data_IF_541665662312
#
_entry.id   IF_541665662312
#
_cell.length_a   1.000
_cell.length_b   1.000
_cell.length_c   1.000
_cell.angle_alpha   90.00
_cell.angle_beta   90.00
_cell.angle_gamma   90.00
#
_symmetry.space_group_name_H-M   'P 1'
#
loop_
_entity.id
_entity.type
_entity.pdbx_description
1 polymer ?
#
# COMPACT_ATOMS: atom_id res chain seq x y z
N UNK A 1 2.08 23.07 -10.24
CA UNK A 1 2.73 22.63 -8.69
C UNK A 1 3.22 21.58 -9.38
N UNK A 2 4.68 21.01 -9.35
CA UNK A 2 4.75 19.82 -10.00
C UNK A 2 4.95 18.75 -8.89
N UNK A 3 4.28 17.68 -8.57
CA UNK A 3 4.49 16.51 -7.71
C UNK A 3 5.09 15.72 -7.96
N UNK A 4 6.43 15.75 -6.86
CA UNK A 4 7.48 14.82 -7.25
C UNK A 4 6.76 13.76 -6.46
N UNK A 5 6.71 12.74 -7.16
CA UNK A 5 6.09 11.39 -7.05
C UNK A 5 7.11 10.54 -6.79
N UNK A 6 8.27 10.74 -6.38
CA UNK A 6 9.54 10.00 -5.55
C UNK A 6 10.25 9.17 -6.81
N UNK A 7 11.33 8.89 -6.65
CA UNK A 7 11.98 7.61 -7.55
C UNK A 7 11.52 6.77 -7.77
N UNK A 8 11.28 6.05 -8.90
CA UNK A 8 11.82 4.79 -9.54
C UNK A 8 12.39 3.73 -8.32
N UNK A 9 11.58 2.73 -7.47
CA UNK A 9 12.18 2.30 -6.83
C UNK A 9 12.01 0.45 -7.42
N UNK A 10 13.49 0.03 -7.99
CA UNK A 10 13.59 -1.47 -7.82
C UNK A 10 13.97 -2.16 -6.71
N UNK A 11 12.84 -3.10 -6.57
CA UNK A 11 13.22 -3.94 -5.51
C UNK A 11 13.82 -5.64 -5.99
N UNK A 12 14.72 -6.21 -5.24
CA UNK A 12 15.67 -7.57 -5.70
C UNK A 12 14.74 -8.57 -5.24
N UNK A 13 14.91 -9.75 -6.07
CA UNK A 13 14.30 -10.76 -5.45
C UNK A 13 14.41 -10.99 -4.31
N UNK A 14 15.49 -11.23 -3.40
CA UNK A 14 15.93 -11.54 -2.30
C UNK A 14 14.91 -9.91 -0.99
N UNK A 15 14.76 -9.19 -1.96
CA UNK A 15 14.25 -7.82 -1.08
C UNK A 15 12.86 -8.35 -1.04
N UNK A 16 12.08 -8.45 -2.32
CA UNK A 16 10.75 -9.09 -2.19
C UNK A 16 10.48 -10.02 -1.45
N UNK A 17 11.29 -11.14 -1.65
CA UNK A 17 11.19 -11.95 -0.59
C UNK A 17 10.58 -11.62 1.07
N UNK A 18 11.59 -10.93 1.38
CA UNK A 18 12.02 -10.35 2.69
C UNK A 18 11.01 -9.19 2.99
N UNK A 19 10.33 -8.56 2.56
CA UNK A 19 8.93 -7.39 2.45
C UNK A 19 7.55 -8.85 2.32
N UNK A 20 7.74 -9.79 1.51
CA UNK A 20 6.58 -10.48 1.07
C UNK A 20 6.59 -11.53 2.81
N UNK A 21 7.89 -12.13 3.32
CA UNK A 21 7.02 -12.15 4.62
C UNK A 21 7.05 -11.62 5.58
N UNK A 22 7.53 -10.49 6.07
CA UNK A 22 7.14 -9.02 6.57
C UNK A 22 5.55 -8.81 6.24
N UNK A 23 4.72 -8.50 5.44
CA UNK A 23 3.74 -8.09 5.10
C UNK A 23 2.26 -9.39 5.23
N UNK A 24 2.97 -10.63 5.25
CA UNK A 24 1.90 -11.52 5.39
C UNK A 24 1.51 -11.95 6.72
N UNK A 25 2.34 -12.01 7.20
CA UNK A 25 1.86 -11.63 8.92
C UNK A 25 0.77 -10.72 9.33
N UNK A 26 0.61 -9.61 8.77
CA UNK A 26 -0.27 -8.60 8.92
C UNK A 26 -1.73 -8.71 8.23
N UNK A 27 -2.89 -8.75 8.80
CA UNK A 27 -4.44 -9.13 8.38
C UNK A 27 -4.70 -7.44 7.67
N UNK A 28 -5.96 -7.51 6.66
CA UNK A 28 -6.30 -6.37 6.54
C UNK A 28 -7.52 -5.77 7.96
N UNK A 29 -7.76 -6.55 8.68
CA UNK A 29 -8.16 -6.33 9.94
C UNK A 29 -7.82 -5.43 11.00
N UNK A 30 -6.53 -6.02 11.42
CA UNK A 30 -5.23 -5.78 11.78
C UNK A 30 -4.96 -4.12 11.13
N UNK A 31 -4.69 -4.42 10.05
CA UNK A 31 -4.13 -2.81 9.22
C UNK A 31 -5.36 -1.55 9.72
N UNK A 32 -6.62 -1.88 9.43
CA UNK A 32 -7.58 -0.90 9.12
C UNK A 32 -7.92 -0.68 11.03
N UNK A 33 -7.23 -1.44 12.07
CA UNK A 33 -7.48 -1.15 13.40
C UNK A 33 -6.26 -0.16 13.53
N UNK A 34 -5.45 0.50 12.92
CA UNK A 34 -4.47 1.71 13.22
C UNK A 34 -4.62 2.47 11.65
N UNK A 35 -5.74 2.60 11.28
CA UNK A 35 -5.77 4.01 10.07
C UNK A 35 -7.52 4.57 10.67
N UNK A 36 -6.83 5.99 10.60
CA UNK A 36 -7.38 7.13 11.11
C UNK A 36 -7.89 8.04 9.88
N UNK A 37 -8.94 8.40 9.67
CA UNK A 37 -9.00 8.79 8.37
C UNK A 37 -9.19 10.51 8.50
N UNK A 38 -8.93 11.46 9.56
CA UNK A 38 -9.23 12.50 10.53
C UNK A 38 -7.58 12.52 10.44
N UNK A 39 -6.93 11.95 10.67
CA UNK A 39 -5.33 12.02 10.38
C UNK A 39 -4.80 11.88 9.02
N UNK A 40 -4.84 11.07 8.08
CA UNK A 40 -4.58 11.16 6.75
C UNK A 40 -5.10 12.41 6.24
N UNK A 41 -6.32 12.91 6.35
CA UNK A 41 -6.70 14.10 5.53
C UNK A 41 -6.11 15.41 6.32
N UNK A 42 -5.68 15.32 7.68
CA UNK A 42 -4.90 16.83 8.86
C UNK A 42 -3.94 16.51 7.99
N UNK A 43 -2.77 15.19 7.61
CA UNK A 43 -1.49 15.33 7.28
C UNK A 43 -1.34 15.42 5.58
N UNK A 44 -2.62 15.81 5.25
CA UNK A 44 -2.63 15.70 3.15
C UNK A 44 -2.37 14.89 2.56
N UNK A 45 -2.59 13.25 3.01
CA UNK A 45 -1.76 12.62 2.75
C UNK A 45 -2.81 12.16 1.28
N UNK A 46 -2.13 11.78 0.30
CA UNK A 46 -2.69 11.53 -1.28
C UNK A 46 -3.44 9.98 -0.88
N UNK A 47 -4.74 9.86 -1.31
CA UNK A 47 -5.74 11.00 -2.08
C UNK A 47 -6.63 11.83 -1.17
N UNK A 48 -7.12 12.82 -1.94
CA UNK A 48 -8.10 14.05 -1.23
C UNK A 48 -9.26 13.27 -0.84
N UNK A 49 -9.65 11.85 -1.00
CA UNK A 49 -10.84 10.98 -0.79
C UNK A 49 -11.52 11.30 0.49
N UNK A 50 -10.28 11.29 1.61
CA UNK A 50 -10.29 11.18 2.76
C UNK A 50 -11.27 12.18 3.74
N UNK A 51 -11.38 13.40 2.94
CA UNK A 51 -12.66 14.65 2.94
C UNK A 51 -13.83 14.11 2.52
N UNK A 52 -13.77 13.17 1.21
CA UNK A 52 -15.21 13.13 0.72
C UNK A 52 -15.84 11.96 0.75
N UNK A 53 -14.85 10.42 1.16
CA UNK A 53 -15.52 9.47 1.18
C UNK A 53 -16.09 9.07 2.20
N UNK A 54 -17.32 7.98 2.43
CA UNK A 54 -17.56 7.61 3.68
C UNK A 54 -16.89 6.58 4.60
N UNK A 55 -16.27 6.68 5.61
CA UNK A 55 -14.94 6.00 5.95
C UNK A 55 -15.03 4.61 6.04
N UNK A 56 -16.56 3.91 6.27
CA UNK A 56 -16.56 2.47 6.17
C UNK A 56 -15.82 2.17 4.80
N UNK A 57 -16.21 2.80 3.70
CA UNK A 57 -15.95 2.73 1.96
C UNK A 57 -14.46 2.56 2.04
N UNK A 58 -14.24 3.66 2.47
CA UNK A 58 -12.85 4.13 2.24
C UNK A 58 -11.65 3.28 3.32
N UNK A 59 -12.26 2.87 3.92
CA UNK A 59 -11.61 1.32 5.00
C UNK A 59 -11.87 0.36 4.04
N UNK A 60 -13.05 0.01 3.62
CA UNK A 60 -13.06 -1.58 2.61
C UNK A 60 -11.98 -1.59 1.76
N UNK A 61 -11.74 -0.55 1.17
CA UNK A 61 -11.25 -0.04 -0.18
C UNK A 61 -9.65 -0.19 -0.02
N UNK A 62 -9.08 0.66 1.28
CA UNK A 62 -7.60 -0.13 1.85
C UNK A 62 -7.33 -1.42 2.13
N UNK A 63 -8.49 -1.60 2.83
CA UNK A 63 -8.09 -3.41 2.87
C UNK A 63 -8.34 -4.45 1.71
N UNK A 64 -9.00 -3.89 0.67
CA UNK A 64 -9.04 -4.69 -0.79
C UNK A 64 -7.59 -4.31 -1.22
N UNK A 65 -7.28 -3.09 -1.47
CA UNK A 65 -6.00 -2.88 -1.64
C UNK A 65 -4.87 -3.94 -1.26
N UNK A 66 -4.67 -3.74 0.26
CA UNK A 66 -4.01 -4.58 0.96
C UNK A 66 -3.94 -5.83 0.66
N UNK A 67 -4.97 -6.23 0.78
CA UNK A 67 -4.92 -7.82 0.04
C UNK A 67 -4.36 -7.92 -1.31
N UNK A 68 -4.59 -7.26 -2.25
CA UNK A 68 -3.92 -7.42 -3.76
C UNK A 68 -2.41 -7.13 -3.78
N UNK A 69 -1.99 -6.44 -2.92
CA UNK A 69 -0.79 -6.16 -2.57
C UNK A 69 0.44 -6.82 -2.05
N UNK A 70 -0.15 -8.19 -1.08
CA UNK A 70 0.12 -9.00 -0.23
C UNK A 70 -0.11 -10.39 -1.09
N UNK A 71 -0.91 -10.45 -1.66
CA UNK A 71 -1.19 -11.44 -3.17
C UNK A 71 0.43 -11.47 -3.79
N UNK A 72 -0.08 -10.25 -4.43
CA UNK A 72 1.24 -9.87 -5.67
C UNK A 72 2.92 -10.10 -5.11
N UNK A 73 3.46 -9.67 -3.85
CA UNK A 73 4.58 -9.57 -3.30
C UNK A 73 4.71 -11.22 -3.12
N UNK A 74 3.67 -12.06 -2.80
CA UNK A 74 3.73 -13.43 -2.25
C UNK A 74 3.79 -14.37 -3.60
N UNK A 75 3.00 -13.75 -5.05
CA UNK A 75 3.36 -14.02 -5.87
C UNK A 75 5.04 -14.22 -6.67
N UNK A 76 4.90 -12.96 -6.61
CA UNK A 76 6.68 -12.36 -6.80
C UNK A 76 7.60 -12.97 -6.42
N UNK A 77 7.43 -13.12 -4.97
CA UNK A 77 8.76 -13.75 -4.02
C UNK A 77 8.79 -15.42 -4.30
N UNK A 78 7.50 -15.77 -4.57
CA UNK A 78 7.80 -17.71 -4.84
C UNK A 78 8.23 -17.57 -6.47
N UNK A 79 8.04 -16.61 -7.40
CA UNK A 79 8.42 -16.72 -8.32
C UNK A 79 10.22 -15.66 -8.72
N UNK A 80 11.36 -15.51 -7.46
CA UNK A 80 11.69 -15.07 -8.06
C UNK A 80 11.95 -13.77 -8.58
N UNK A 81 10.66 -12.98 -8.61
CA UNK A 81 10.55 -11.69 -9.29
C UNK A 81 11.45 -10.56 -9.16
N UNK A 82 11.79 -9.53 -10.05
CA UNK A 82 11.59 -7.95 -9.49
C UNK A 82 10.38 -7.29 -9.55
N UNK A 83 10.62 -6.17 -8.45
CA UNK A 83 9.38 -5.23 -8.36
C UNK A 83 9.64 -4.09 -8.63
N UNK A 84 8.81 -3.43 -9.17
CA UNK A 84 9.46 -1.97 -9.75
C UNK A 84 8.25 -1.19 -9.59
N UNK A 85 8.24 0.04 -8.33
CA UNK A 85 7.22 0.88 -8.12
C UNK A 85 7.92 2.00 -8.45
N UNK A 86 6.42 2.63 -9.01
CA UNK A 86 6.53 3.74 -9.36
C UNK A 86 5.08 4.98 -9.07
N UNK A 87 5.54 5.98 -8.90
CA UNK A 87 4.25 6.89 -8.70
C UNK A 87 3.83 8.35 -9.72
N UNK A 88 2.92 7.66 -10.67
CA UNK A 88 3.15 9.19 -11.82
C UNK A 88 1.70 10.16 -11.53
N UNK A 89 1.84 11.04 -12.27
CA UNK A 89 0.45 11.89 -11.75
C UNK A 89 -0.72 11.33 -12.81
#
# INVERSE_FOLDING_TARGET
MWFDFGPIRCLSPDKVKQISEQINHITPESLATRYDQALFAKHQIHPDAWWIEDKNDITNQIKDYYSQLVAFFWKAAKSRKYILTYVTA
#
